data_IF_436285494183
#
_entry.id   IF_436285494183
#
_cell.length_a   1.000
_cell.length_b   1.000
_cell.length_c   1.000
_cell.angle_alpha   90.00
_cell.angle_beta   90.00
_cell.angle_gamma   90.00
#
_symmetry.space_group_name_H-M   'P 1'
#
loop_
_entity.id
_entity.type
_entity.pdbx_description
1 polymer ?
#
# COMPACT_ATOMS: atom_id res chain seq x y z
N UNK A 1 -18.18 1.57 18.27
CA UNK A 1 -18.15 0.52 17.75
C UNK A 1 -16.76 0.01 18.15
N UNK A 2 -16.38 -1.04 18.87
CA UNK A 2 -15.02 -1.25 18.51
C UNK A 2 -15.03 -2.72 17.69
N UNK A 3 -14.32 -1.46 16.57
CA UNK A 3 -13.53 -2.08 14.94
C UNK A 3 -13.01 -4.13 15.51
N UNK A 4 -13.43 -5.04 15.47
CA UNK A 4 -12.62 -6.78 15.90
C UNK A 4 -11.92 -6.38 14.85
N UNK A 5 -10.45 -6.49 15.44
CA UNK A 5 -9.24 -7.12 14.28
C UNK A 5 -9.52 -8.36 14.41
N UNK A 6 -8.99 -9.21 13.28
CA UNK A 6 -9.29 -10.84 12.88
C UNK A 6 -7.82 -10.88 12.51
N UNK A 7 -7.36 -11.77 13.45
CA UNK A 7 -6.08 -12.48 12.84
C UNK A 7 -6.14 -14.55 12.35
N UNK A 8 -5.59 -14.73 11.82
CA UNK A 8 -5.28 -16.16 12.00
C UNK A 8 -4.13 -16.26 12.32
N UNK A 9 -4.40 -17.09 13.21
CA UNK A 9 -3.15 -17.71 14.04
C UNK A 9 -2.42 -19.47 13.67
N UNK A 10 -1.36 -19.50 12.80
CA UNK A 10 -0.84 -20.87 12.60
C UNK A 10 0.19 -21.09 13.66
N UNK A 11 0.01 -22.32 14.49
CA UNK A 11 0.38 -22.97 15.52
C UNK A 11 1.29 -24.51 14.69
N UNK A 12 3.06 -23.54 14.47
CA UNK A 12 3.59 -24.54 13.72
C UNK A 12 4.36 -25.35 15.26
N UNK A 13 4.81 -26.27 15.28
CA UNK A 13 5.34 -27.15 16.55
C UNK A 13 6.77 -26.60 17.11
N UNK A 14 7.42 -26.32 16.17
CA UNK A 14 9.23 -25.71 16.52
C UNK A 14 9.10 -24.03 15.92
N UNK A 15 8.54 -23.03 15.50
CA UNK A 15 8.32 -22.07 15.31
C UNK A 15 7.28 -21.09 15.76
N UNK A 16 8.21 -19.58 15.99
CA UNK A 16 7.53 -18.39 16.25
C UNK A 16 5.50 -18.48 15.62
N UNK A 17 4.20 -17.96 16.71
CA UNK A 17 3.38 -18.43 16.36
C UNK A 17 3.20 -17.43 15.04
N UNK A 18 2.80 -17.68 13.27
CA UNK A 18 2.88 -16.56 12.59
C UNK A 18 1.17 -16.88 12.56
N UNK A 19 1.19 -15.11 12.91
CA UNK A 19 -0.19 -14.92 13.00
C UNK A 19 0.24 -13.69 11.46
N UNK A 20 -1.82 -13.86 10.69
CA UNK A 20 -2.53 -13.20 9.19
C UNK A 20 -3.04 -12.69 9.62
N UNK A 21 -3.27 -11.24 9.56
CA UNK A 21 -4.49 -10.37 9.42
C UNK A 21 -5.32 -10.51 8.44
N UNK A 22 -7.05 -10.77 8.95
CA UNK A 22 -7.42 -11.26 7.45
C UNK A 22 -8.59 -10.01 7.67
N UNK A 23 -8.56 -8.98 7.72
CA UNK A 23 -8.98 -7.72 7.89
C UNK A 23 -8.47 -6.48 8.16
N UNK A 24 -8.76 -5.52 7.49
CA UNK A 24 -8.38 -4.17 7.59
C UNK A 24 -9.36 -3.31 8.32
N UNK A 25 -9.09 -2.59 9.12
CA UNK A 25 -9.65 -2.10 9.74
C UNK A 25 -9.61 -0.10 9.37
N UNK A 26 -9.05 -0.25 7.99
CA UNK A 26 -8.51 1.34 6.86
C UNK A 26 -9.83 1.69 6.04
N UNK A 27 -10.41 0.38 5.65
CA UNK A 27 -11.55 0.67 4.78
C UNK A 27 -12.93 1.36 4.96
N UNK A 28 -12.63 2.04 6.62
CA UNK A 28 -13.84 2.76 6.78
C UNK A 28 -12.76 4.48 5.93
N UNK A 29 -11.57 4.39 6.19
CA UNK A 29 -10.99 5.84 6.24
C UNK A 29 -11.05 6.04 4.94
N UNK A 30 -10.21 4.92 3.73
CA UNK A 30 -10.67 4.50 2.21
C UNK A 30 -11.68 5.28 1.88
N UNK A 31 -12.53 4.32 2.11
CA UNK A 31 -14.15 5.40 2.04
C UNK A 31 -14.59 6.65 2.24
N UNK A 32 -14.38 7.00 2.87
CA UNK A 32 -14.65 8.50 3.32
C UNK A 32 -13.53 9.29 2.57
N UNK A 33 -12.13 8.89 2.25
CA UNK A 33 -11.29 9.97 1.68
C UNK A 33 -12.07 9.77 0.39
N UNK A 34 -12.33 8.89 -0.15
CA UNK A 34 -13.16 8.60 -1.79
C UNK A 34 -14.39 9.25 -2.15
N UNK A 35 -15.38 9.74 -0.64
CA UNK A 35 -16.39 10.59 -0.80
C UNK A 35 -15.88 11.88 -0.85
N UNK A 36 -14.62 12.14 -0.28
CA UNK A 36 -14.39 13.28 -0.63
C UNK A 36 -13.65 14.09 -2.16
N UNK A 37 -13.15 13.19 -2.39
CA UNK A 37 -12.17 12.86 -3.56
C UNK A 37 -11.55 12.04 -4.13
N UNK A 38 -11.54 10.80 -5.09
CA UNK A 38 -11.00 10.00 -5.89
C UNK A 38 -9.72 9.78 -5.67
N UNK A 39 -8.78 11.14 -5.63
CA UNK A 39 -7.80 11.20 -5.79
C UNK A 39 -6.87 11.24 -3.89
N UNK A 40 -7.81 11.28 -3.43
CA UNK A 40 -7.68 10.96 -1.75
C UNK A 40 -7.14 9.90 -1.25
N UNK A 41 -7.64 8.99 -2.42
CA UNK A 41 -7.13 7.41 -2.17
C UNK A 41 -5.66 7.09 -2.60
N UNK A 42 -5.17 7.68 -3.28
CA UNK A 42 -4.25 7.61 -3.81
C UNK A 42 -2.83 8.37 -2.79
N UNK A 43 -2.91 9.39 -2.18
CA UNK A 43 -2.40 10.12 -1.47
C UNK A 43 -1.18 9.11 -1.21
N UNK A 44 -0.36 9.63 -0.36
CA UNK A 44 0.92 8.71 0.09
C UNK A 44 0.58 8.43 1.90
N UNK A 45 0.13 9.58 2.34
CA UNK A 45 -0.54 9.10 3.73
C UNK A 45 -1.82 8.40 4.19
N UNK A 46 -2.17 7.96 2.88
CA UNK A 46 -3.62 6.87 2.73
C UNK A 46 -3.16 5.32 3.19
N UNK A 47 -1.39 5.00 1.96
CA UNK A 47 -1.24 4.24 1.82
C UNK A 47 -0.06 3.69 3.07
N UNK A 48 0.07 4.76 4.09
CA UNK A 48 1.35 4.84 5.17
C UNK A 48 0.27 4.75 6.25
N UNK A 49 -0.86 4.78 6.34
CA UNK A 49 -1.95 5.18 7.67
C UNK A 49 -1.72 3.74 8.44
N UNK A 50 -1.12 4.00 9.83
CA UNK A 50 -0.99 2.84 10.93
C UNK A 50 -2.13 2.22 11.05
N UNK A 51 -2.49 0.77 11.05
CA UNK A 51 -3.29 -0.28 11.49
C UNK A 51 -3.23 -0.44 13.01
N UNK A 52 -4.34 -0.74 14.33
CA UNK A 52 -3.50 -1.46 15.24
C UNK A 52 -2.96 -3.00 15.39
N UNK A 53 -1.90 -2.90 15.56
CA UNK A 53 -1.25 -4.34 15.62
C UNK A 53 -1.56 -5.28 16.59
N UNK A 54 -1.38 -6.34 16.37
CA UNK A 54 -1.44 -7.66 17.61
C UNK A 54 -1.54 -7.71 18.81
N UNK A 55 -1.18 -6.66 19.30
CA UNK A 55 -0.89 -6.34 20.50
C UNK A 55 -1.00 -4.98 21.06
N UNK A 56 -2.27 -4.31 22.25
CA UNK A 56 -2.73 -3.26 22.22
C UNK A 56 -1.50 -2.41 22.00
N UNK A 57 -0.46 -2.21 22.21
CA UNK A 57 0.33 -0.72 21.71
C UNK A 57 1.44 -1.39 20.10
N UNK A 58 1.35 -2.30 19.67
CA UNK A 58 2.27 -2.14 18.14
C UNK A 58 0.75 -1.54 17.00
N UNK A 59 1.80 -0.73 16.60
CA UNK A 59 0.77 -0.04 15.32
C UNK A 59 1.56 -0.75 14.00
N UNK A 60 0.62 -0.75 13.46
CA UNK A 60 1.25 -1.68 12.00
C UNK A 60 0.35 -0.76 10.78
N UNK A 61 1.30 -0.63 9.60
CA UNK A 61 1.58 -0.12 8.45
C UNK A 61 0.70 -1.33 8.22
N UNK A 62 -0.35 -1.09 7.28
CA UNK A 62 -0.99 -1.89 5.51
C UNK A 62 0.14 -2.65 5.55
N UNK A 63 -0.85 -4.19 5.66
CA UNK A 63 0.30 -4.82 5.18
C UNK A 63 0.13 -5.60 3.51
N UNK A 64 1.49 -5.06 2.89
CA UNK A 64 1.16 -5.02 1.28
C UNK A 64 1.50 -6.53 0.88
N UNK A 65 2.08 -7.36 1.80
CA UNK A 65 1.95 -9.02 1.41
C UNK A 65 1.56 -9.81 2.34
N UNK A 66 0.66 -9.43 3.14
CA UNK A 66 -0.81 -10.51 4.21
C UNK A 66 -1.48 -10.65 3.60
N UNK A 67 -2.55 -11.31 3.62
CA UNK A 67 -4.37 -11.85 3.31
C UNK A 67 -4.73 -11.11 2.56
N UNK A 68 -5.02 -9.36 2.65
CA UNK A 68 -5.60 -8.16 1.98
C UNK A 68 -4.53 -7.94 0.51
N UNK A 69 -3.08 -8.56 0.39
CA UNK A 69 -2.31 -7.65 -0.22
C UNK A 69 -2.62 -7.69 -1.60
N UNK A 70 -3.55 -9.08 -2.29
CA UNK A 70 -3.71 -8.70 -3.58
C UNK A 70 -4.98 -7.15 -3.71
N UNK A 71 -6.05 -7.26 -2.77
CA UNK A 71 -6.68 -6.15 -3.19
C UNK A 71 -6.03 -4.13 -2.64
N UNK A 72 -5.22 -3.95 -1.90
CA UNK A 72 -4.30 -3.18 -2.09
C UNK A 72 -3.37 -2.98 -3.21
N UNK A 73 -3.04 -4.04 -3.86
CA UNK A 73 -2.57 -4.04 -5.11
C UNK A 73 -3.20 -3.57 -6.28
N UNK A 74 -4.00 -4.14 -6.34
CA UNK A 74 -5.51 -3.41 -7.08
C UNK A 74 -6.01 -2.41 -7.23
N UNK A 75 -5.99 -1.87 -5.67
CA UNK A 75 -6.46 -0.01 -5.40
C UNK A 75 -5.04 0.70 -5.66
N UNK A 76 -4.23 0.23 -5.64
CA UNK A 76 -3.42 1.37 -5.48
C UNK A 76 -2.54 1.54 -6.96
N UNK A 77 -1.97 0.26 -7.20
CA UNK A 77 -1.50 0.42 -8.60
C UNK A 77 -2.40 -0.27 -10.27
N UNK A 78 -2.94 -0.76 -9.45
CA UNK A 78 -3.94 -1.97 -10.91
C UNK A 78 -4.88 -0.26 -11.06
N UNK A 79 -6.03 0.06 -10.17
CA UNK A 79 -6.89 0.54 -10.86
C UNK A 79 -6.50 2.17 -11.36
N UNK A 80 -5.40 3.12 -10.89
CA UNK A 80 -4.64 3.83 -11.57
C UNK A 80 -4.16 3.60 -13.09
N UNK A 81 -3.68 2.83 -13.06
CA UNK A 81 -2.96 2.06 -14.30
C UNK A 81 -4.23 1.33 -15.31
N UNK A 82 -5.04 1.26 -15.14
CA UNK A 82 -6.23 0.89 -15.74
C UNK A 82 -7.06 2.03 -16.19
N UNK A 83 -7.24 3.31 -15.43
CA UNK A 83 -7.88 4.15 -15.49
C UNK A 83 -7.22 4.90 -16.78
N UNK A 84 -5.76 5.17 -16.59
CA UNK A 84 -4.46 5.88 -17.53
C UNK A 84 -4.48 4.86 -18.71
N UNK A 85 -4.54 3.59 -19.14
CA UNK A 85 -4.83 3.09 -20.09
C UNK A 85 -5.66 3.40 -20.69
N UNK A 86 -7.25 3.25 -20.40
CA UNK A 86 -8.39 4.04 -20.78
C UNK A 86 -8.61 5.58 -21.10
N UNK A 87 -8.15 6.28 -20.49
CA UNK A 87 -7.79 7.47 -21.33
C UNK A 87 -6.68 7.47 -22.61
N UNK A 88 -5.30 6.91 -22.17
CA UNK A 88 -4.27 6.88 -23.12
C UNK A 88 -5.47 6.10 -24.58
N UNK A 89 -6.37 4.76 -24.61
CA UNK A 89 -6.58 4.16 -25.64
C UNK A 89 -7.70 5.43 -26.40
N UNK A 90 -8.42 6.04 -25.61
CA UNK A 90 -9.07 7.38 -26.47
C UNK A 90 -8.33 8.76 -26.91
N UNK A 91 -6.99 8.65 -26.80
CA UNK A 91 -6.07 9.88 -27.42
C UNK A 91 -6.46 10.89 -25.85
N UNK A 92 -6.53 11.14 -24.72
CA UNK A 92 -6.77 11.84 -23.82
C UNK A 92 -5.30 11.49 -23.15
N UNK A 93 -4.18 11.54 -23.51
CA UNK A 93 -3.04 11.89 -22.75
C UNK A 93 -2.83 12.46 -21.83
N UNK A 94 -2.98 13.49 -21.56
CA UNK A 94 -3.22 14.60 -20.32
C UNK A 94 -3.67 13.87 -19.53
N UNK A 95 -4.66 13.58 -19.56
CA UNK A 95 -5.59 12.87 -18.47
C UNK A 95 -5.27 11.44 -17.97
N UNK A 96 -4.60 10.67 -19.08
CA UNK A 96 -3.56 9.73 -18.93
C UNK A 96 -2.45 10.11 -18.05
N UNK A 97 -2.01 10.77 -18.14
CA UNK A 97 -0.32 11.11 -17.18
C UNK A 97 -1.18 11.74 -15.86
N UNK A 98 -1.98 12.17 -15.77
CA UNK A 98 -2.10 12.78 -14.54
C UNK A 98 -2.54 11.30 -13.42
N UNK A 99 -3.53 10.05 -14.04
CA UNK A 99 -3.16 8.92 -13.60
C UNK A 99 -2.23 7.92 -13.66
N UNK A 100 -1.33 8.23 -13.82
CA UNK A 100 -0.09 7.80 -13.92
C UNK A 100 0.86 8.28 -13.12
N UNK A 101 1.02 9.72 -12.81
CA UNK A 101 1.21 9.88 -11.72
C UNK A 101 0.92 9.91 -10.11
N UNK A 102 -0.06 9.30 -10.01
CA UNK A 102 -0.78 8.31 -8.89
C UNK A 102 0.73 7.10 -8.61
N UNK A 103 1.08 6.49 -9.97
CA UNK A 103 2.13 5.44 -9.44
C UNK A 103 3.82 6.29 -9.42
N UNK A 104 3.90 6.92 -10.49
CA UNK A 104 5.45 7.49 -11.11
C UNK A 104 5.13 9.28 -11.03
N UNK A 105 6.05 9.53 -10.69
CA UNK A 105 5.97 10.69 -11.10
C UNK A 105 7.81 11.62 -11.19
N UNK A 106 7.79 11.99 -12.65
CA UNK A 106 8.78 12.12 -12.79
C UNK A 106 9.65 13.32 -12.36
N UNK A 107 8.78 14.07 -12.13
CA UNK A 107 8.85 15.63 -11.37
C UNK A 107 8.98 15.89 -10.13
N UNK A 108 9.14 14.47 -9.37
CA UNK A 108 9.44 14.88 -8.03
C UNK A 108 10.52 13.68 -7.46
N UNK A 109 11.24 14.42 -8.55
CA UNK A 109 13.16 14.33 -8.36
C UNK A 109 13.99 14.92 -6.91
N UNK A 110 12.65 16.28 -6.58
CA UNK A 110 13.56 16.80 -5.81
C UNK A 110 13.40 16.26 -4.17
N UNK A 111 12.81 15.18 -4.05
CA UNK A 111 12.83 14.43 -3.17
C UNK A 111 14.09 13.59 -2.48
N UNK A 112 15.01 13.97 -3.52
CA UNK A 112 16.36 12.99 -3.25
C UNK A 112 17.19 13.60 -2.29
N UNK A 113 16.92 15.55 -2.59
CA UNK A 113 17.66 16.21 -1.71
C UNK A 113 16.87 16.39 -0.29
N UNK A 114 16.07 15.85 0.03
CA UNK A 114 15.04 15.96 1.40
C UNK A 114 16.07 14.60 2.16
N UNK A 115 17.41 15.08 2.97
CA UNK A 115 17.64 14.07 4.15
C UNK A 115 16.89 13.41 5.41
N UNK A 116 15.61 13.71 4.88
CA UNK A 116 14.14 13.55 6.31
C UNK A 116 14.21 11.90 5.85
N UNK A 117 15.00 11.22 6.64
CA UNK A 117 14.81 9.95 6.86
C UNK A 117 13.33 9.32 7.50
N UNK A 118 12.23 10.54 7.49
CA UNK A 118 10.64 9.93 7.69
C UNK A 118 10.43 9.63 6.98
N UNK A 119 10.25 8.12 7.24
CA UNK A 119 8.98 7.15 6.63
C UNK A 119 7.45 8.30 5.99
N UNK A 120 7.50 9.17 6.66
CA UNK A 120 6.19 10.01 6.24
C UNK A 120 6.42 10.35 5.05
N UNK A 121 7.34 10.46 4.09
CA UNK A 121 6.95 10.88 2.48
C UNK A 121 7.62 10.14 1.64
N UNK A 122 6.98 10.07 0.64
CA UNK A 122 6.97 9.31 -0.50
C UNK A 122 8.39 8.88 -1.20
N UNK A 123 9.28 8.11 -1.48
CA UNK A 123 10.59 8.24 -2.11
C UNK A 123 10.62 8.52 -3.02
N UNK A 124 11.87 9.07 -3.91
CA UNK A 124 11.44 10.07 -5.29
C UNK A 124 11.03 9.40 -6.40
N UNK A 125 10.34 9.92 -7.07
CA UNK A 125 9.36 9.58 -7.97
C UNK A 125 8.11 8.84 -7.76
N UNK A 126 8.58 8.03 -6.61
CA UNK A 126 7.04 6.72 -6.37
C UNK A 126 5.97 7.31 -5.78
N UNK A 127 4.83 7.71 -6.18
CA UNK A 127 3.80 7.57 -5.44
C UNK A 127 2.99 6.49 -4.84
N UNK A 128 3.20 4.67 -5.55
CA UNK A 128 2.50 4.01 -5.07
C UNK A 128 3.80 3.04 -4.06
N UNK A 129 3.28 3.51 -3.12
CA UNK A 129 3.94 2.01 -1.56
C UNK A 129 4.27 1.06 -2.53
N UNK A 130 2.82 -0.07 -2.90
CA UNK A 130 3.46 -1.38 -3.16
C UNK A 130 4.74 -1.78 -4.23
N UNK A 131 4.88 -0.43 -4.92
CA UNK A 131 6.46 -0.76 -5.59
C UNK A 131 7.46 -0.33 -5.33
N UNK A 132 7.28 0.47 -3.85
CA UNK A 132 8.48 0.72 -3.51
C UNK A 132 8.98 0.20 -2.14
N UNK A 133 8.55 -0.67 -1.65
CA UNK A 133 8.55 -2.00 -0.57
C UNK A 133 10.22 -2.37 -0.71
N UNK A 134 11.13 -1.84 -0.09
CA UNK A 134 11.90 -2.31 0.05
C UNK A 134 11.63 -4.06 0.66
N UNK A 135 11.90 -5.49 0.16
CA UNK A 135 11.96 -6.45 0.02
C UNK A 135 13.21 -6.46 1.83
N UNK A 136 13.34 -5.92 2.74
CA UNK A 136 14.17 -6.09 3.61
C UNK A 136 13.56 -6.90 4.71
N UNK A 137 12.61 -7.57 4.58
CA UNK A 137 12.28 -8.93 5.21
C UNK A 137 11.33 -9.90 4.31
N UNK A 138 11.30 -9.85 3.11
CA UNK A 138 11.34 -11.03 2.42
C UNK A 138 12.40 -11.79 1.82
N UNK A 139 13.12 -12.55 2.87
CA UNK A 139 13.79 -13.69 3.28
C UNK A 139 13.70 -14.48 1.93
N UNK A 140 14.08 -14.95 1.32
CA UNK A 140 14.03 -15.55 -0.14
C UNK A 140 14.47 -16.67 0.17
N UNK A 141 13.67 -17.77 1.55
CA UNK A 141 14.19 -18.97 1.68
C UNK A 141 13.19 -19.95 1.71
N UNK A 142 12.16 -19.87 1.23
CA UNK A 142 10.96 -20.81 1.62
C UNK A 142 9.91 -21.18 0.36
N UNK A 143 10.70 -20.76 -1.13
CA UNK A 143 10.13 -21.46 -1.85
C UNK A 143 11.27 -21.81 -3.07
N UNK A 144 12.22 -22.56 -2.51
CA UNK A 144 13.25 -23.64 -3.30
C UNK A 144 11.94 -24.52 -3.63
N UNK A 145 11.55 -24.40 -4.84
CA UNK A 145 10.69 -25.56 -4.93
C UNK A 145 11.86 -26.84 -5.58
N UNK A 146 11.61 -28.21 -4.97
CA UNK A 146 12.13 -29.31 -5.70
C UNK A 146 12.87 -29.75 -7.20
#
# INVERSE_FOLDING_TARGET
SEEHQQFLIFNQADAELKKVRLNSVQVRDLIYRAQIAVSHIFDWEAQITEEPGDTDNKKEKLDLHGANSRYLWELFFYLPYLVASRFSQNRLYYQARQWLHYIFSPYDGHRLSAKDDSESLPPPYWNCRVLTQEDSEYKSNDYALP
#
